data_IF_091911286867
#
_entry.id   IF_091911286867
#
_cell.length_a   1.000
_cell.length_b   1.000
_cell.length_c   1.000
_cell.angle_alpha   90.00
_cell.angle_beta   90.00
_cell.angle_gamma   90.00
#
_symmetry.space_group_name_H-M   'P 1'
#
loop_
_entity.id
_entity.type
_entity.pdbx_description
1 polymer ?
#
# COMPACT_ATOMS: atom_id res chain seq x y z
N UNK A 1 -5.34 14.05 -2.99
CA UNK A 1 -4.03 13.91 -3.64
C UNK A 1 -3.83 12.46 -3.08
N UNK A 2 -3.07 11.04 -3.94
CA UNK A 2 -2.61 10.78 -3.58
C UNK A 2 -1.11 10.11 -3.03
N UNK A 3 -0.63 9.64 -2.04
CA UNK A 3 0.63 9.29 -1.80
C UNK A 3 1.49 8.70 -2.44
N UNK A 4 2.55 8.50 -2.90
CA UNK A 4 3.34 7.96 -3.49
C UNK A 4 4.67 7.90 -3.11
N UNK A 5 5.22 6.85 -3.25
CA UNK A 5 6.78 6.55 -2.60
C UNK A 5 7.26 5.29 -3.16
N UNK A 6 8.66 5.19 -3.96
CA UNK A 6 9.71 4.21 -3.46
C UNK A 6 10.44 3.37 -2.87
N UNK A 7 9.83 2.40 -2.11
CA UNK A 7 10.15 1.52 -0.79
C UNK A 7 10.89 0.20 -1.25
N UNK A 8 12.50 0.35 -0.70
CA UNK A 8 12.81 -1.23 -1.25
C UNK A 8 12.36 -1.76 -2.12
N UNK A 9 12.79 -0.97 -3.97
CA UNK A 9 12.57 -1.22 -4.70
C UNK A 9 10.74 -1.81 -5.32
N UNK A 10 9.80 -1.29 -4.38
CA UNK A 10 8.54 -1.28 -4.44
C UNK A 10 7.91 -0.04 -4.81
N UNK A 11 6.72 0.04 -5.80
CA UNK A 11 5.91 1.41 -5.53
C UNK A 11 4.92 1.38 -5.06
N UNK A 12 4.59 2.20 -4.07
CA UNK A 12 3.57 2.47 -2.70
C UNK A 12 2.70 3.87 -3.11
N UNK A 13 1.56 3.18 -3.49
CA UNK A 13 0.37 4.28 -3.54
C UNK A 13 -0.77 4.29 -2.89
N UNK A 14 -1.19 5.58 -1.89
CA UNK A 14 -1.91 5.05 -1.37
C UNK A 14 -3.22 6.32 -0.90
N UNK A 15 -4.31 6.02 -0.42
CA UNK A 15 -5.43 7.00 -0.81
C UNK A 15 -6.50 6.68 -0.08
N UNK A 16 -7.30 7.16 0.23
CA UNK A 16 -8.62 6.44 0.86
C UNK A 16 -10.02 6.72 0.43
N UNK A 17 -11.27 6.25 0.65
CA UNK A 17 -12.52 6.27 0.15
C UNK A 17 -13.41 6.81 1.74
N UNK A 18 -13.95 7.47 1.47
CA UNK A 18 -15.37 7.92 2.55
C UNK A 18 -15.69 6.81 2.92
N UNK A 19 -16.63 6.73 3.70
CA UNK A 19 -17.11 5.75 4.78
C UNK A 19 -18.86 6.04 4.11
N UNK A 20 -19.49 4.89 3.64
CA UNK A 20 -20.88 5.49 2.44
C UNK A 20 -21.75 5.92 3.81
N UNK A 21 -21.59 5.34 5.33
CA UNK A 21 -22.85 5.88 5.95
C UNK A 21 -22.97 6.76 7.35
N UNK A 22 -21.44 7.03 7.24
CA UNK A 22 -20.74 7.97 8.18
C UNK A 22 -19.82 8.99 7.85
N UNK A 23 -19.28 9.93 8.34
CA UNK A 23 -18.67 10.76 8.55
C UNK A 23 -17.11 9.45 8.52
N UNK A 24 -16.04 9.74 7.90
CA UNK A 24 -14.75 8.81 7.80
C UNK A 24 -14.52 8.70 7.03
N UNK A 25 -12.92 8.22 6.84
CA UNK A 25 -12.54 7.58 5.73
C UNK A 25 -11.97 6.23 6.16
N UNK A 26 -11.17 5.57 4.99
CA UNK A 26 -10.89 4.11 5.29
C UNK A 26 -9.94 4.15 4.21
N UNK A 27 -8.74 3.67 4.89
CA UNK A 27 -7.44 3.58 3.61
C UNK A 27 -7.56 2.27 2.62
N UNK A 28 -6.84 3.36 1.29
CA UNK A 28 -6.95 2.08 0.12
C UNK A 28 -5.20 2.28 -0.14
N UNK A 29 -4.42 1.12 -0.31
CA UNK A 29 -3.51 0.98 -0.65
C UNK A 29 -2.88 -0.17 -1.90
N UNK A 30 -1.95 0.49 -2.59
CA UNK A 30 -1.43 -0.20 -3.58
C UNK A 30 -0.20 -0.21 -3.64
N UNK A 31 0.55 -1.97 -4.02
CA UNK A 31 1.77 -2.06 -4.32
C UNK A 31 2.23 -2.43 -5.82
N UNK A 32 3.04 -1.86 -6.25
CA UNK A 32 3.31 -2.18 -8.05
C UNK A 32 4.95 -2.39 -7.91
N UNK A 33 5.45 -3.69 -8.58
CA UNK A 33 6.59 -4.07 -8.44
C UNK A 33 7.12 -4.99 -9.98
N UNK A 34 7.80 -4.94 -10.08
CA UNK A 34 8.53 -5.72 -11.43
C UNK A 34 9.12 -7.33 -10.70
N UNK A 35 8.95 -8.22 -11.51
CA UNK A 35 9.30 -9.47 -10.94
C UNK A 35 9.34 -10.81 -11.67
N UNK A 36 10.74 -10.78 -12.48
CA UNK A 36 10.74 -11.94 -13.36
C UNK A 36 10.50 -11.19 -15.02
N UNK A 37 10.22 -9.76 -15.14
CA UNK A 37 10.34 -8.92 -16.31
C UNK A 37 8.48 -8.62 -16.26
N UNK A 38 7.75 -9.05 -15.10
CA UNK A 38 6.69 -8.81 -14.98
C UNK A 38 6.33 -7.89 -14.12
N UNK A 39 5.33 -7.10 -14.83
CA UNK A 39 4.68 -5.84 -13.38
C UNK A 39 3.78 -7.10 -12.55
N UNK A 40 4.10 -6.99 -11.42
CA UNK A 40 3.03 -6.72 -10.25
C UNK A 40 2.24 -6.03 -9.50
N UNK A 41 1.41 -6.35 -8.84
CA UNK A 41 0.45 -5.57 -8.03
C UNK A 41 -0.62 -6.17 -7.19
N UNK A 42 -0.37 -5.84 -5.67
CA UNK A 42 -1.26 -5.88 -4.94
C UNK A 42 -2.04 -4.92 -4.20
N UNK A 43 -3.22 -4.97 -4.20
CA UNK A 43 -4.21 -3.92 -3.69
C UNK A 43 -4.99 -4.53 -2.59
N UNK A 44 -5.35 -3.22 -1.70
CA UNK A 44 -6.10 -3.26 -0.45
C UNK A 44 -7.16 -2.25 -0.62
N UNK A 45 -8.22 -2.46 -1.24
CA UNK A 45 -9.17 -1.80 -0.59
C UNK A 45 -10.03 -1.68 0.49
N UNK A 46 -10.82 -0.56 0.69
CA UNK A 46 -11.42 0.18 1.99
C UNK A 46 -11.87 -1.11 2.98
N UNK A 47 -12.49 -1.94 2.28
CA UNK A 47 -13.40 -3.00 2.68
C UNK A 47 -12.53 -3.94 3.49
N UNK A 48 -10.60 -4.08 3.04
CA UNK A 48 -9.81 -4.86 4.32
C UNK A 48 -9.10 -4.11 4.95
N UNK A 49 -9.32 -2.59 5.33
CA UNK A 49 -9.16 -2.40 6.54
C UNK A 49 -10.21 -2.14 7.58
N UNK A 50 -10.26 -2.76 8.81
CA UNK A 50 -11.04 -2.51 10.08
C UNK A 50 -11.19 -0.82 10.51
N UNK A 51 -10.31 -0.37 10.47
CA UNK A 51 -10.23 1.21 11.43
C UNK A 51 -10.68 2.04 9.86
N UNK A 52 -11.26 2.73 11.04
CA UNK A 52 -11.53 4.65 9.93
C UNK A 52 -10.75 5.62 10.98
N UNK A 53 -10.97 6.39 10.00
CA UNK A 53 -10.25 7.59 10.32
C UNK A 53 -10.79 9.04 9.93
N UNK A 54 -10.67 10.26 10.34
CA UNK A 54 -11.81 11.18 10.39
C UNK A 54 -11.44 11.60 9.23
N UNK A 55 -9.91 12.17 8.83
CA UNK A 55 -9.77 12.23 7.67
C UNK A 55 -8.61 11.94 6.82
N UNK A 56 -8.97 12.85 5.63
CA UNK A 56 -8.44 11.59 4.61
C UNK A 56 -7.25 11.59 4.81
N UNK A 57 -6.31 12.63 4.73
CA UNK A 57 -4.86 12.26 5.25
C UNK A 57 -4.75 11.43 5.80
N UNK A 58 -5.76 11.03 7.00
CA UNK A 58 -4.55 10.31 8.16
C UNK A 58 -5.34 9.08 7.91
N UNK A 59 -6.46 8.44 7.07
CA UNK A 59 -6.28 6.98 6.68
C UNK A 59 -5.19 6.81 5.32
N UNK A 60 -5.02 7.84 4.30
CA UNK A 60 -4.47 8.06 3.53
C UNK A 60 -2.58 7.44 3.92
N UNK A 61 -2.27 7.93 4.74
CA UNK A 61 -1.26 8.00 5.73
C UNK A 61 -0.90 6.30 6.42
N UNK A 62 -2.28 5.73 7.21
CA UNK A 62 -2.44 4.69 7.41
C UNK A 62 -2.39 3.25 6.25
N UNK A 63 -2.62 3.56 5.42
CA UNK A 63 -2.60 2.94 4.06
C UNK A 63 -1.24 2.79 3.61
N UNK A 64 -0.82 3.81 3.57
CA UNK A 64 1.22 3.95 3.36
C UNK A 64 1.79 3.08 4.80
N UNK A 65 1.74 3.33 5.33
CA UNK A 65 1.97 2.25 6.88
C UNK A 65 1.77 0.82 6.22
N UNK A 66 0.73 0.61 6.21
CA UNK A 66 0.06 -0.70 6.18
C UNK A 66 1.02 -1.31 5.28
N UNK A 67 1.43 -0.49 3.72
CA UNK A 67 2.10 -1.20 2.48
C UNK A 67 3.25 -1.31 2.83
N UNK A 68 3.90 -0.61 3.79
CA UNK A 68 5.47 -0.27 4.29
C UNK A 68 5.57 -1.81 4.77
N UNK A 69 4.45 -2.11 6.01
CA UNK A 69 4.84 -3.01 6.74
C UNK A 69 5.08 -4.25 5.82
N UNK A 70 4.09 -4.67 5.00
CA UNK A 70 3.85 -5.42 3.99
C UNK A 70 4.95 -6.02 3.64
N UNK A 71 5.37 -5.21 2.90
CA UNK A 71 7.07 -5.21 2.43
C UNK A 71 7.92 -5.46 3.21
N UNK A 72 8.35 -4.60 4.42
CA UNK A 72 9.03 -5.61 4.88
C UNK A 72 8.79 -7.33 5.89
N UNK A 73 7.39 -7.57 5.65
CA UNK A 73 7.09 -8.97 6.01
C UNK A 73 7.71 -9.80 4.94
N UNK A 74 7.64 -9.30 3.77
CA UNK A 74 7.80 -9.84 2.52
C UNK A 74 8.40 -9.54 1.12
N UNK A 75 10.17 -9.26 1.87
CA UNK A 75 10.91 -8.81 1.22
C UNK A 75 11.14 -9.54 0.01
N UNK A 76 11.30 -9.25 -1.05
CA UNK A 76 11.56 -10.27 -1.85
C UNK A 76 12.30 -9.93 -3.15
N UNK A 77 11.40 -9.87 -3.42
CA UNK A 77 11.81 -10.45 -4.12
C UNK A 77 12.93 -10.03 -4.80
N UNK A 78 13.28 -9.46 -4.98
CA UNK A 78 13.53 -8.79 -5.56
C UNK A 78 14.92 -8.76 -5.63
N UNK A 79 14.47 -9.18 -5.51
CA UNK A 79 15.29 -8.97 -5.73
C UNK A 79 16.56 -9.74 -5.99
N UNK A 80 16.10 -9.77 -5.71
CA UNK A 80 16.82 -10.11 -5.66
C UNK A 80 17.62 -10.84 -5.62
N UNK A 81 17.78 -11.17 -5.74
CA UNK A 81 17.71 -10.98 -5.93
C UNK A 81 18.53 -11.46 -6.19
N UNK A 82 18.69 -11.45 -5.89
CA UNK A 82 18.59 -11.87 -5.87
C UNK A 82 19.89 -12.22 -5.54
N UNK A 83 20.03 -12.37 -5.46
CA UNK A 83 20.18 -12.70 -5.67
C UNK A 83 21.12 -13.49 -5.28
N UNK A 84 21.49 -13.87 -4.92
CA UNK A 84 21.92 -14.15 -4.57
C UNK A 84 22.25 -14.58 -4.66
N UNK A 85 22.41 -14.84 -4.30
CA UNK A 85 22.45 -14.93 -4.41
C UNK A 85 22.70 -15.53 -4.22
#
# INVERSE_FOLDING_TARGET
>A
MKMEQVYKGYMIRSGAAPIRDRIGFKPIAQINWTENGRERVKLWMEWCFTASFATYKDAETEGHVFAKDWIDDNPKPKAKQETKK
#
